data_IF_609769622469
#
_entry.id   IF_609769622469
#
_cell.length_a   1.000
_cell.length_b   1.000
_cell.length_c   1.000
_cell.angle_alpha   90.00
_cell.angle_beta   90.00
_cell.angle_gamma   90.00
#
_symmetry.space_group_name_H-M   'P 1'
#
loop_
_entity.id
_entity.type
_entity.pdbx_description
1 polymer ?
#
# COMPACT_ATOMS: atom_id res chain seq x y z
N UNK A 1 21.48 -43.37 27.51
CA UNK A 1 22.86 -43.28 27.15
C UNK A 1 22.86 -44.95 26.00
N UNK A 2 23.61 -43.93 24.90
CA UNK A 2 24.16 -45.25 23.54
C UNK A 2 25.18 -45.20 23.26
N UNK A 3 25.78 -46.39 23.53
CA UNK A 3 27.22 -47.00 22.57
C UNK A 3 27.30 -47.63 22.37
N UNK A 4 28.21 -47.01 21.44
CA UNK A 4 28.16 -47.61 19.94
C UNK A 4 29.65 -47.79 19.72
N UNK A 5 29.89 -49.17 19.60
CA UNK A 5 31.59 -49.65 19.73
C UNK A 5 31.50 -50.35 17.98
N UNK A 6 32.61 -49.26 16.73
CA UNK A 6 32.96 -50.26 16.14
C UNK A 6 32.31 -49.02 15.18
N UNK A 7 33.02 -48.78 13.67
CA UNK A 7 32.48 -48.10 12.88
C UNK A 7 32.70 -46.24 12.75
N UNK A 8 32.55 -45.37 12.28
CA UNK A 8 33.38 -44.33 11.68
C UNK A 8 32.39 -43.25 12.86
N UNK A 9 31.56 -43.76 13.49
CA UNK A 9 30.79 -42.89 14.23
C UNK A 9 30.58 -43.10 15.57
N UNK A 10 31.55 -44.48 16.18
CA UNK A 10 32.00 -44.51 17.73
C UNK A 10 32.26 -44.12 18.21
N UNK A 11 31.43 -43.76 19.96
CA UNK A 11 30.80 -42.94 21.09
C UNK A 11 30.13 -43.23 22.11
N UNK A 12 30.22 -42.30 22.52
CA UNK A 12 28.90 -42.64 23.21
C UNK A 12 27.70 -41.66 23.86
N UNK A 13 26.58 -41.83 23.05
CA UNK A 13 25.53 -40.35 23.05
C UNK A 13 24.85 -40.22 23.95
N UNK A 14 24.17 -39.38 24.53
CA UNK A 14 23.42 -38.60 25.81
C UNK A 14 22.72 -37.96 25.13
N UNK A 15 21.38 -37.84 25.59
CA UNK A 15 20.33 -36.86 25.44
C UNK A 15 20.74 -35.79 26.20
N UNK A 16 20.51 -34.11 25.29
CA UNK A 16 20.84 -32.92 25.37
C UNK A 16 20.31 -32.91 26.95
N UNK A 17 19.22 -33.03 27.32
CA UNK A 17 18.63 -32.75 28.75
C UNK A 17 20.06 -33.14 29.77
N UNK A 18 20.09 -34.94 30.05
CA UNK A 18 20.87 -35.20 30.78
C UNK A 18 22.47 -34.32 30.98
N UNK A 19 22.94 -33.81 29.70
CA UNK A 19 24.17 -32.69 29.44
C UNK A 19 24.35 -31.65 30.26
N UNK A 20 22.58 -31.03 30.06
CA UNK A 20 22.33 -30.04 31.25
C UNK A 20 22.24 -30.41 32.61
N UNK A 21 21.16 -30.90 32.78
CA UNK A 21 21.29 -31.21 34.51
C UNK A 21 22.72 -32.04 35.24
N UNK A 22 24.12 -32.34 34.34
CA UNK A 22 25.16 -32.60 34.55
C UNK A 22 25.65 -31.33 34.81
N UNK A 23 25.66 -30.27 33.67
CA UNK A 23 26.34 -29.52 33.62
C UNK A 23 26.03 -28.25 34.70
N UNK A 24 24.50 -28.09 35.16
CA UNK A 24 23.87 -26.83 36.13
C UNK A 24 24.31 -27.87 37.25
N UNK A 25 24.62 -28.68 37.96
CA UNK A 25 25.09 -29.42 38.95
C UNK A 25 26.60 -29.56 39.65
N UNK A 26 27.29 -29.47 38.27
CA UNK A 26 29.23 -29.02 38.63
C UNK A 26 29.46 -28.00 39.60
N UNK A 27 29.10 -26.74 38.75
CA UNK A 27 29.24 -25.59 40.68
C UNK A 27 28.43 -24.32 40.09
N UNK A 28 28.00 -23.05 41.22
CA UNK A 28 26.86 -22.64 40.77
C UNK A 28 27.30 -21.49 39.80
N UNK A 29 28.42 -21.27 39.60
CA UNK A 29 28.94 -20.74 38.60
C UNK A 29 28.97 -21.34 37.43
N UNK A 30 29.17 -22.53 37.29
CA UNK A 30 29.03 -23.08 35.33
C UNK A 30 27.43 -22.77 35.31
N UNK A 31 26.51 -23.31 36.50
CA UNK A 31 25.38 -23.31 36.06
C UNK A 31 24.44 -22.14 35.41
N UNK A 32 25.16 -21.02 35.86
CA UNK A 32 24.75 -19.42 35.79
C UNK A 32 24.90 -19.27 33.96
N UNK A 33 26.49 -19.81 33.83
CA UNK A 33 27.04 -19.88 32.06
C UNK A 33 25.95 -20.71 31.15
N UNK A 34 25.56 -21.70 31.83
CA UNK A 34 24.61 -22.47 30.88
C UNK A 34 23.58 -21.92 30.67
N UNK A 35 22.69 -21.80 31.85
CA UNK A 35 21.56 -20.83 31.52
C UNK A 35 21.72 -19.87 30.51
N UNK A 36 22.65 -18.63 30.67
CA UNK A 36 23.05 -17.53 29.27
C UNK A 36 23.54 -18.03 28.29
N UNK A 37 23.91 -18.74 28.11
CA UNK A 37 24.17 -19.65 26.93
C UNK A 37 23.17 -20.26 26.09
N UNK A 38 22.16 -20.67 26.67
CA UNK A 38 20.73 -21.71 26.28
C UNK A 38 20.06 -19.94 26.16
N UNK A 39 19.82 -19.27 26.79
CA UNK A 39 18.85 -18.36 26.97
C UNK A 39 19.11 -17.44 25.40
N UNK A 40 20.16 -17.06 25.31
CA UNK A 40 21.21 -16.15 24.51
C UNK A 40 20.71 -17.29 23.29
N UNK A 41 20.72 -18.47 23.36
CA UNK A 41 20.99 -19.23 21.61
C UNK A 41 18.79 -19.66 21.36
N UNK A 42 18.19 -19.82 22.57
CA UNK A 42 16.70 -19.52 23.03
C UNK A 42 15.75 -18.04 22.24
N UNK A 43 16.66 -17.63 23.00
CA UNK A 43 16.00 -15.65 22.52
C UNK A 43 17.71 -15.21 22.66
N UNK A 44 17.77 -15.53 21.18
CA UNK A 44 18.75 -14.68 20.61
C UNK A 44 17.92 -13.85 20.27
N UNK A 45 18.37 -12.50 21.64
CA UNK A 45 17.90 -11.09 21.97
C UNK A 45 17.62 -10.53 20.32
N UNK A 46 16.00 -10.18 20.20
CA UNK A 46 15.57 -10.03 18.53
C UNK A 46 16.12 -8.49 18.76
N UNK A 47 17.55 -8.25 18.87
CA UNK A 47 18.70 -7.24 18.44
C UNK A 47 19.53 -7.93 17.46
N UNK A 48 18.74 -8.28 16.26
CA UNK A 48 18.82 -7.48 14.69
C UNK A 48 18.31 -6.44 14.96
N UNK A 49 18.73 -5.43 15.46
CA UNK A 49 18.04 -4.03 15.86
C UNK A 49 16.68 -3.63 15.14
N UNK A 50 16.08 -3.60 15.74
CA UNK A 50 14.32 -3.12 15.19
C UNK A 50 14.66 -2.42 14.16
N UNK A 51 15.32 -1.64 14.55
CA UNK A 51 16.26 -0.20 13.61
C UNK A 51 16.43 -1.60 11.96
N UNK A 52 17.01 -1.80 12.25
CA UNK A 52 17.93 -2.45 10.86
C UNK A 52 16.59 -2.78 10.05
N UNK A 53 15.41 -3.78 10.89
CA UNK A 53 14.33 -4.15 9.85
C UNK A 53 13.52 -3.02 9.28
N UNK A 54 13.49 -1.69 9.92
CA UNK A 54 12.60 -0.55 10.17
C UNK A 54 13.12 -0.12 9.25
N UNK A 55 14.39 0.47 8.72
CA UNK A 55 15.44 1.04 8.19
C UNK A 55 15.47 -0.23 6.59
N UNK A 56 15.14 -1.36 6.60
CA UNK A 56 14.96 -2.03 5.22
C UNK A 56 13.78 -2.02 4.74
N UNK A 57 13.00 -1.63 5.64
CA UNK A 57 11.39 -1.40 5.47
C UNK A 57 11.04 0.12 4.53
N UNK A 58 11.82 1.05 5.43
CA UNK A 58 11.88 2.33 4.74
C UNK A 58 12.31 2.62 3.36
N UNK A 59 13.59 1.97 3.58
CA UNK A 59 14.35 1.85 2.31
C UNK A 59 13.86 1.10 0.91
N UNK A 60 13.13 0.40 1.51
CA UNK A 60 11.84 -0.19 0.35
C UNK A 60 11.01 0.36 -0.40
N UNK A 61 10.28 0.87 0.94
CA UNK A 61 9.22 1.27 0.44
C UNK A 61 9.26 2.98 -0.10
N UNK A 62 10.56 3.57 -0.01
CA UNK A 62 10.86 4.50 -0.74
C UNK A 62 11.49 4.28 -2.06
N UNK A 63 12.14 3.07 -2.63
CA UNK A 63 12.37 2.38 -3.48
C UNK A 63 11.47 2.34 -4.07
N UNK A 64 10.38 1.63 -3.77
CA UNK A 64 9.37 1.04 -4.47
C UNK A 64 8.22 2.56 -4.95
N UNK A 65 8.63 3.14 -3.99
CA UNK A 65 7.74 3.95 -4.59
C UNK A 65 8.22 5.19 -5.69
N UNK A 66 9.83 5.29 -5.39
CA UNK A 66 9.96 5.88 -7.00
C UNK A 66 9.79 5.15 -8.35
N UNK A 67 10.61 3.65 -8.07
CA UNK A 67 9.96 2.40 -8.84
C UNK A 67 9.16 2.50 -9.85
N UNK A 68 7.84 2.30 -8.78
CA UNK A 68 6.23 2.05 -9.49
C UNK A 68 5.56 3.55 -9.52
N UNK A 69 6.02 4.65 -9.02
CA UNK A 69 5.27 5.64 -9.22
C UNK A 69 4.57 6.25 -8.59
N UNK A 70 4.06 5.70 -7.18
CA UNK A 70 2.84 5.34 -6.28
C UNK A 70 2.39 6.60 -6.01
N UNK A 71 1.05 7.00 -5.53
CA UNK A 71 0.58 8.05 -5.18
C UNK A 71 0.92 8.14 -3.53
N UNK A 72 0.44 9.31 -3.48
CA UNK A 72 0.88 9.95 -1.92
C UNK A 72 -0.08 8.84 -0.95
N UNK A 73 -1.30 8.94 -1.30
CA UNK A 73 -2.38 8.01 -0.54
C UNK A 73 -1.49 6.34 -0.54
N UNK A 74 -1.17 5.73 -1.42
CA UNK A 74 -0.81 4.60 -1.45
C UNK A 74 0.37 4.75 -0.44
N UNK A 75 1.99 5.76 -0.55
CA UNK A 75 2.64 6.17 0.32
C UNK A 75 2.35 6.25 1.91
N UNK A 76 1.14 6.68 2.01
CA UNK A 76 0.80 7.38 3.59
C UNK A 76 0.41 5.80 3.60
N UNK A 77 -0.50 5.09 3.42
CA UNK A 77 -1.46 3.82 3.69
C UNK A 77 0.03 3.18 4.38
N UNK A 78 1.07 2.62 3.12
CA UNK A 78 1.82 1.79 3.47
C UNK A 78 3.33 2.53 4.66
N UNK A 79 2.85 3.30 4.73
CA UNK A 79 4.36 4.28 6.14
C UNK A 79 3.28 4.05 7.15
N UNK A 80 1.62 4.04 7.76
CA UNK A 80 0.89 3.37 8.47
C UNK A 80 1.37 2.18 9.00
N UNK A 81 1.27 1.45 7.72
CA UNK A 81 0.66 -0.11 8.20
C UNK A 81 2.83 0.10 8.77
N UNK A 82 3.71 0.68 8.06
CA UNK A 82 5.20 0.51 8.73
C UNK A 82 5.45 1.08 10.13
N UNK A 83 4.37 1.86 10.54
CA UNK A 83 4.79 2.37 11.70
C UNK A 83 4.09 1.43 13.05
N UNK A 84 3.02 0.84 12.31
CA UNK A 84 2.23 -0.37 13.42
C UNK A 84 3.11 -1.53 13.19
N UNK A 85 3.87 -1.82 12.17
CA UNK A 85 4.60 -3.09 12.45
C UNK A 85 6.50 -2.66 13.17
N UNK A 86 6.26 -1.67 12.90
CA UNK A 86 7.91 -1.25 13.89
C UNK A 86 6.89 -0.51 15.65
N UNK A 87 5.95 -0.77 15.73
CA UNK A 87 5.38 -0.39 17.18
C UNK A 87 5.30 1.50 17.47
N UNK A 88 5.55 1.93 16.35
CA UNK A 88 5.67 3.72 16.67
C UNK A 88 3.94 3.73 16.75
N UNK A 89 4.12 5.16 17.50
CA UNK A 89 3.33 5.87 17.95
C UNK A 89 2.10 6.10 16.87
N UNK A 90 1.53 6.70 16.33
CA UNK A 90 1.06 7.13 15.00
C UNK A 90 0.85 8.59 15.10
N UNK A 91 1.87 8.59 14.03
CA UNK A 91 2.78 9.97 13.73
C UNK A 91 2.23 10.25 12.73
N UNK A 92 1.39 9.54 11.73
CA UNK A 92 1.36 10.06 9.99
C UNK A 92 -0.19 10.64 10.02
N UNK A 93 -0.96 11.30 9.45
CA UNK A 93 -1.93 11.57 9.00
C UNK A 93 -2.99 10.96 8.87
N UNK A 94 -3.86 11.07 9.13
CA UNK A 94 -5.41 10.03 8.49
C UNK A 94 -5.07 9.71 7.09
N UNK A 95 -5.07 10.72 6.27
CA UNK A 95 -5.19 10.70 5.01
C UNK A 95 -4.12 11.37 4.30
N UNK A 96 -4.01 11.04 3.00
CA UNK A 96 -3.29 11.75 2.02
C UNK A 96 -4.02 12.24 0.84
N UNK A 97 -2.74 13.01 0.30
CA UNK A 97 -3.21 14.43 -0.13
C UNK A 97 -2.66 14.63 -1.29
N UNK A 98 -3.21 13.98 -2.90
CA UNK A 98 -3.06 13.68 -4.07
C UNK A 98 -3.04 15.37 -4.44
N UNK A 99 -1.70 15.93 -5.08
CA UNK A 99 -1.57 17.30 -5.92
C UNK A 99 -0.86 16.72 -7.18
N UNK A 100 -1.84 17.47 -8.06
CA UNK A 100 -0.42 17.54 -9.73
C UNK A 100 0.69 18.20 -9.17
N UNK A 101 1.48 17.79 -9.93
CA UNK A 101 2.90 18.51 -10.17
C UNK A 101 2.92 20.12 -10.87
N UNK A 102 2.24 20.85 -9.69
CA UNK A 102 2.07 22.08 -10.44
C UNK A 102 1.38 22.98 -9.18
N UNK A 103 0.51 22.69 -8.49
CA UNK A 103 -0.06 23.57 -7.42
C UNK A 103 1.06 23.70 -6.18
N UNK A 104 0.51 25.36 -6.23
CA UNK A 104 1.10 25.94 -4.96
C UNK A 104 0.90 26.14 -3.88
N UNK A 105 -0.50 25.09 -3.72
CA UNK A 105 -1.45 24.98 -2.88
C UNK A 105 -2.13 23.78 -3.01
N UNK A 106 -1.55 23.50 -1.70
CA UNK A 106 -1.95 22.06 -0.66
C UNK A 106 -2.93 21.00 -1.22
N UNK A 107 -2.75 20.48 -2.14
CA UNK A 107 -3.18 18.58 -2.13
C UNK A 107 -4.48 18.48 -1.41
N UNK A 108 -5.74 19.08 -1.10
CA UNK A 108 -6.78 18.75 -0.21
C UNK A 108 -8.23 18.84 -1.22
N UNK A 109 -7.64 18.92 -2.52
CA UNK A 109 -9.51 19.41 -3.37
C UNK A 109 -10.32 18.14 -3.27
N UNK A 110 -11.50 18.74 -2.85
CA UNK A 110 -12.76 17.26 -2.50
C UNK A 110 -12.62 17.06 -3.70
N UNK A 111 -12.57 15.55 -3.96
CA UNK A 111 -13.02 14.76 -5.72
C UNK A 111 -14.33 14.18 -5.68
N UNK A 112 -15.20 14.36 -6.19
CA UNK A 112 -16.85 13.90 -6.07
C UNK A 112 -16.91 13.13 -7.94
N UNK A 113 -17.52 12.15 -7.73
CA UNK A 113 -18.17 11.28 -9.32
C UNK A 113 -19.19 12.44 -10.16
N UNK A 114 -18.82 12.61 -11.20
CA UNK A 114 -19.39 13.33 -12.22
C UNK A 114 -20.56 13.32 -11.96
N UNK A 115 -21.99 12.56 -11.48
CA UNK A 115 -22.84 11.80 -11.16
C UNK A 115 -23.70 13.07 -9.90
N UNK A 116 -22.74 12.95 -8.97
CA UNK A 116 -22.66 13.80 -7.59
C UNK A 116 -22.67 15.03 -7.64
N UNK A 117 -21.52 15.54 -8.61
CA UNK A 117 -21.65 17.21 -8.76
C UNK A 117 -22.31 17.72 -9.36
N UNK A 118 -22.87 16.94 -10.77
CA UNK A 118 -24.27 17.41 -11.12
C UNK A 118 -25.54 17.75 -10.66
N UNK A 119 -25.47 16.57 -9.53
CA UNK A 119 -26.82 16.50 -8.21
C UNK A 119 -26.45 17.77 -7.50
N UNK A 120 -25.24 17.82 -7.11
CA UNK A 120 -24.92 19.11 -6.31
C UNK A 120 -25.44 20.57 -7.13
N UNK A 121 -24.80 20.87 -7.95
CA UNK A 121 -25.38 22.01 -8.83
C UNK A 121 -26.73 22.09 -9.86
N UNK A 122 -27.55 20.82 -9.14
CA UNK A 122 -29.09 20.94 -9.93
C UNK A 122 -28.72 21.10 -11.76
N UNK A 123 -27.86 20.14 -12.25
CA UNK A 123 -27.56 20.26 -13.68
C UNK A 123 -29.02 19.18 -13.86
N UNK A 124 -29.90 19.24 -14.78
CA UNK A 124 -30.47 18.47 -15.42
C UNK A 124 -29.59 17.67 -16.96
N UNK A 125 -28.55 17.12 -16.84
CA UNK A 125 -27.84 16.55 -17.72
C UNK A 125 -27.21 15.16 -16.78
N UNK A 126 -27.89 13.91 -17.81
CA UNK A 126 -26.91 12.68 -17.10
C UNK A 126 -25.34 12.65 -17.35
N UNK A 127 -24.88 11.88 -16.71
CA UNK A 127 -23.31 11.52 -16.57
C UNK A 127 -22.59 10.95 -17.40
N UNK A 128 -23.21 10.18 -18.33
CA UNK A 128 -23.05 9.95 -19.39
C UNK A 128 -23.27 10.82 -21.09
N UNK A 129 -23.92 11.55 -20.91
CA UNK A 129 -24.04 12.78 -22.04
C UNK A 129 -22.54 13.60 -21.70
N UNK A 130 -22.92 13.92 -20.29
CA UNK A 130 -21.85 14.77 -20.01
C UNK A 130 -19.85 14.19 -20.27
N UNK A 131 -19.93 13.10 -20.09
CA UNK A 131 -18.64 12.10 -20.22
C UNK A 131 -18.44 12.11 -22.46
N UNK A 132 -19.58 11.96 -22.69
CA UNK A 132 -19.52 11.81 -24.70
C UNK A 132 -19.14 12.93 -24.42
N UNK A 133 -19.95 14.52 -24.11
CA UNK A 133 -19.18 15.92 -24.75
C UNK A 133 -17.96 16.20 -24.24
N UNK A 134 -16.90 15.56 -23.09
CA UNK A 134 -16.00 16.05 -22.37
C UNK A 134 -14.49 14.90 -23.44
N UNK A 135 -15.07 13.87 -24.19
CA UNK A 135 -14.56 13.17 -24.89
C UNK A 135 -14.22 13.83 -25.85
N UNK A 136 -15.22 14.34 -26.61
CA UNK A 136 -14.83 15.53 -27.93
C UNK A 136 -14.23 16.34 -27.89
N UNK A 137 -13.62 16.98 -26.43
CA UNK A 137 -12.85 17.97 -26.22
C UNK A 137 -11.29 17.42 -25.26
N UNK A 138 -10.97 16.07 -25.53
CA UNK A 138 -9.46 14.98 -25.50
C UNK A 138 -10.04 15.25 -23.40
N UNK A 139 -10.96 15.67 -23.00
CA UNK A 139 -10.78 15.81 -21.10
C UNK A 139 -10.45 14.02 -21.10
N UNK A 140 -11.35 13.33 -21.71
CA UNK A 140 -11.90 11.80 -21.10
C UNK A 140 -11.71 11.02 -22.12
N UNK A 141 -11.25 9.52 -21.84
CA UNK A 141 -11.29 8.58 -23.53
C UNK A 141 -11.79 7.21 -22.52
N UNK A 142 -12.69 6.38 -23.68
CA UNK A 142 -13.11 5.16 -23.41
C UNK A 142 -12.03 4.11 -23.36
N UNK A 143 -11.98 3.27 -22.33
CA UNK A 143 -10.75 1.99 -22.03
C UNK A 143 -11.83 1.07 -22.30
N UNK A 144 -11.30 0.10 -22.48
CA UNK A 144 -11.67 -1.14 -22.23
C UNK A 144 -10.88 -2.36 -21.98
N UNK A 145 -11.56 -3.51 -20.99
CA UNK A 145 -10.94 -4.71 -20.73
C UNK A 145 -12.17 -5.92 -20.99
N UNK A 146 -11.15 -7.03 -21.00
CA UNK A 146 -12.26 -8.42 -21.36
C UNK A 146 -13.05 -8.42 -19.94
N UNK A 147 -14.47 -9.11 -20.26
CA UNK A 147 -15.27 -9.07 -19.09
C UNK A 147 -16.07 -10.21 -19.31
N UNK A 148 -16.00 -11.21 -18.73
CA UNK A 148 -17.38 -12.20 -18.48
C UNK A 148 -18.59 -11.57 -19.07
N UNK A 149 -19.25 -10.50 -18.46
CA UNK A 149 -20.55 -10.19 -18.33
C UNK A 149 -20.56 -8.86 -19.53
N UNK A 150 -19.26 -8.54 -19.94
CA UNK A 150 -19.83 -7.71 -20.79
C UNK A 150 -20.19 -8.19 -22.79
N UNK A 151 -20.45 -6.76 -23.48
CA UNK A 151 -21.28 -7.21 -24.60
C UNK A 151 -20.04 -7.53 -25.66
N UNK A 152 -20.19 -8.13 -26.22
CA UNK A 152 -18.60 -9.18 -27.04
C UNK A 152 -17.57 -9.49 -26.18
N UNK A 153 -17.87 -9.96 -24.70
CA UNK A 153 -16.61 -10.53 -23.69
C UNK A 153 -15.73 -9.18 -23.63
N UNK A 154 -16.59 -8.07 -23.56
CA UNK A 154 -15.83 -6.49 -23.91
C UNK A 154 -16.79 -5.22 -22.45
N UNK A 155 -16.25 -4.96 -21.76
CA UNK A 155 -16.61 -4.03 -20.57
C UNK A 155 -15.79 -2.29 -21.22
N UNK A 156 -16.59 -1.46 -21.47
CA UNK A 156 -15.99 -0.14 -21.76
C UNK A 156 -16.58 0.57 -20.54
N UNK A 157 -15.43 1.26 -19.81
CA UNK A 157 -14.93 2.76 -18.90
C UNK A 157 -14.64 4.10 -19.07
N UNK A 158 -14.68 4.89 -18.45
CA UNK A 158 -14.35 6.21 -19.06
C UNK A 158 -12.95 6.21 -18.22
N UNK A 159 -11.99 7.15 -18.73
CA UNK A 159 -10.50 7.17 -17.90
C UNK A 159 -10.08 8.91 -18.31
N UNK A 160 -9.83 9.73 -17.22
CA UNK A 160 -9.36 11.26 -17.73
C UNK A 160 -7.79 11.11 -18.65
N UNK A 161 -7.77 11.38 -19.84
CA UNK A 161 -6.35 12.26 -20.56
C UNK A 161 -5.51 12.64 -19.19
N UNK A 162 -4.50 12.52 -19.80
CA UNK A 162 -3.03 14.03 -19.42
C UNK A 162 -3.90 15.03 -19.06
N UNK A 163 -4.42 15.76 -20.21
CA UNK A 163 -5.51 16.48 -20.35
C UNK A 163 -6.71 16.61 -18.97
N UNK A 164 -7.60 15.67 -18.93
CA UNK A 164 -8.46 15.42 -17.92
C UNK A 164 -7.72 15.80 -16.23
N UNK A 165 -6.39 14.80 -16.36
CA UNK A 165 -5.71 15.13 -15.04
C UNK A 165 -5.44 16.82 -14.45
N UNK A 166 -6.01 18.06 -15.22
CA UNK A 166 -5.83 18.80 -14.83
C UNK A 166 -7.16 19.14 -13.87
N UNK A 167 -8.78 18.41 -13.96
CA UNK A 167 -9.75 18.83 -13.99
C UNK A 167 -10.20 17.52 -12.63
N UNK A 168 -9.24 16.50 -12.82
CA UNK A 168 -9.78 15.17 -11.99
C UNK A 168 -8.66 14.44 -11.48
N UNK A 169 -8.89 13.10 -11.01
CA UNK A 169 -8.22 12.13 -11.38
C UNK A 169 -9.10 10.67 -11.49
N UNK A 170 -8.22 9.86 -11.96
CA UNK A 170 -8.56 8.90 -12.39
C UNK A 170 -8.36 7.56 -10.60
N UNK A 171 -9.32 7.24 -9.87
CA UNK A 171 -9.51 6.45 -9.23
C UNK A 171 -9.77 5.43 -9.69
N UNK A 172 -9.10 3.91 -8.87
CA UNK A 172 -9.17 2.54 -9.00
C UNK A 172 -10.64 1.54 -9.08
N UNK A 173 -11.16 1.42 -9.95
CA UNK A 173 -12.86 1.24 -9.17
C UNK A 173 -12.80 0.28 -8.32
N UNK A 174 -14.45 0.17 -7.54
CA UNK A 174 -13.61 -0.94 -6.02
C UNK A 174 -14.75 -1.93 -6.56
N UNK A 175 -15.42 -2.08 -8.04
CA UNK A 175 -15.63 -2.94 -8.28
C UNK A 175 -14.92 -4.01 -9.08
N UNK A 176 -13.58 -3.17 -9.59
CA UNK A 176 -12.67 -3.71 -10.38
C UNK A 176 -11.57 -3.50 -10.64
N UNK A 177 -10.66 -4.06 -10.34
CA UNK A 177 -9.25 -3.26 -10.24
C UNK A 177 -8.44 -2.89 -11.42
N UNK A 178 -8.96 -3.84 -12.36
CA UNK A 178 -8.80 -3.15 -13.85
C UNK A 178 -9.30 -2.43 -14.73
N UNK A 179 -10.43 -1.51 -13.72
CA UNK A 179 -10.81 -0.32 -14.30
C UNK A 179 -10.61 0.99 -13.51
N UNK A 180 -10.65 2.39 -14.27
CA UNK A 180 -11.02 3.48 -13.18
C UNK A 180 -12.19 3.89 -13.57
N UNK A 181 -12.06 4.60 -12.71
CA UNK A 181 -13.40 5.51 -12.36
C UNK A 181 -12.66 7.05 -12.62
N UNK A 182 -13.12 8.41 -13.12
CA UNK A 182 -12.99 9.43 -13.05
C UNK A 182 -13.65 10.33 -12.33
N UNK A 183 -12.98 10.64 -10.77
CA UNK A 183 -13.33 11.62 -10.19
C UNK A 183 -12.70 13.32 -9.90
N UNK A 184 -13.85 14.46 -10.54
CA UNK A 184 -13.58 15.28 -10.59
C UNK A 184 -13.22 16.20 -9.18
N UNK A 185 -12.53 17.08 -9.66
CA UNK A 185 -11.88 18.53 -8.03
C UNK A 185 -13.00 19.41 -8.03
N UNK A 186 -13.62 19.38 -7.10
CA UNK A 186 -15.32 20.57 -7.08
C UNK A 186 -14.66 21.84 -7.31
N UNK A 187 -13.61 22.16 -6.98
CA UNK A 187 -13.07 23.39 -7.03
C UNK A 187 -13.14 23.96 -8.70
N UNK A 188 -12.69 23.23 -9.48
CA UNK A 188 -12.58 22.89 -11.20
C UNK A 188 -13.80 22.61 -11.64
N UNK A 189 -14.95 22.07 -11.04
CA UNK A 189 -16.06 21.71 -11.88
C UNK A 189 -16.56 22.96 -12.63
N UNK A 190 -16.45 23.87 -12.09
CA UNK A 190 -17.44 25.23 -12.93
C UNK A 190 -16.24 25.64 -14.14
N UNK A 191 -15.20 24.94 -14.44
CA UNK A 191 -14.00 25.56 -15.22
C UNK A 191 -14.56 24.54 -16.56
N UNK A 192 -14.57 23.15 -15.59
CA UNK A 192 -14.76 22.13 -16.36
C UNK A 192 -15.94 22.42 -17.41
N UNK A 193 -17.13 22.78 -17.07
CA UNK A 193 -18.62 22.67 -17.55
C UNK A 193 -18.24 23.99 -18.66
N UNK A 194 -17.29 25.06 -18.37
CA UNK A 194 -17.55 26.24 -19.61
C UNK A 194 -16.55 25.69 -20.70
N UNK A 195 -16.02 24.93 -20.27
CA UNK A 195 -15.00 23.80 -21.42
C UNK A 195 -15.97 23.20 -22.48
N UNK A 196 -16.74 22.32 -21.67
CA UNK A 196 -17.73 21.85 -22.26
C UNK A 196 -19.15 22.38 -23.15
N UNK A 197 -18.91 23.55 -22.89
CA UNK A 197 -20.07 24.64 -23.11
C UNK A 197 -21.45 24.22 -22.55
N UNK A 198 -21.49 23.61 -21.46
CA UNK A 198 -22.15 23.37 -20.32
C UNK A 198 -22.54 24.94 -19.58
N UNK A 199 -23.85 25.68 -19.88
CA UNK A 199 -24.06 26.64 -19.04
C UNK A 199 -24.33 26.11 -17.58
N UNK A 200 -24.02 26.60 -16.79
CA UNK A 200 -24.18 26.24 -15.04
C UNK A 200 -24.93 27.51 -14.40
#
# INVERSE_FOLDING_TARGET
>A
MVTLTGGVNQGTFVCKELVYSYAMWISPKFNLKVIRTFDAVQNPASNAPTSDKIQAGVILLESAAKMLNLSNSSRLGAYQKLQQVAGLPDLMPHYAIDAPAGAQDGSSRPTQSLSALLKAKNIRITANQVYHMMSRFGIVEQKERNSRSGVNGVKKFWSLTAKGCMYGKNITSPANPRETQPHFFESKFAELLKIIDIVA
#
